data_IF_451915262673
#
_entry.id   IF_451915262673
#
_cell.length_a   1.000
_cell.length_b   1.000
_cell.length_c   1.000
_cell.angle_alpha   90.00
_cell.angle_beta   90.00
_cell.angle_gamma   90.00
#
_symmetry.space_group_name_H-M   'P 1'
#
loop_
_entity.id
_entity.type
_entity.pdbx_description
1 polymer ?
#
# COMPACT_ATOMS: atom_id res chain seq x y z
N UNK A 1 -43.99 -14.21 -20.98
CA UNK A 1 -42.77 -13.37 -21.27
C UNK A 1 -42.28 -12.71 -20.55
N UNK A 2 -41.08 -13.77 -20.11
CA UNK A 2 -40.32 -12.88 -18.86
C UNK A 2 -39.03 -12.30 -19.41
N UNK A 3 -38.75 -11.26 -18.85
CA UNK A 3 -37.51 -10.26 -19.31
C UNK A 3 -36.41 -10.63 -18.79
N UNK A 4 -35.45 -11.16 -19.04
CA UNK A 4 -34.13 -11.72 -18.95
C UNK A 4 -33.47 -10.12 -18.50
N UNK A 5 -33.30 -9.99 -17.16
CA UNK A 5 -32.05 -8.51 -17.04
C UNK A 5 -31.15 -8.93 -16.83
N UNK A 6 -29.87 -8.64 -17.76
CA UNK A 6 -28.46 -9.02 -18.09
C UNK A 6 -27.73 -8.56 -17.21
N UNK A 7 -27.21 -9.09 -16.25
CA UNK A 7 -26.14 -8.29 -15.11
C UNK A 7 -25.14 -8.93 -15.43
N UNK A 8 -24.44 -7.86 -15.80
CA UNK A 8 -23.20 -7.20 -16.17
C UNK A 8 -22.15 -7.09 -15.07
N UNK A 9 -21.40 -8.40 -15.21
CA UNK A 9 -20.58 -8.38 -13.64
C UNK A 9 -18.98 -7.57 -14.62
N UNK A 10 -19.05 -6.55 -13.62
CA UNK A 10 -17.62 -6.19 -13.96
C UNK A 10 -16.65 -6.95 -13.05
N UNK A 11 -15.75 -7.52 -13.33
CA UNK A 11 -15.02 -8.19 -12.36
C UNK A 11 -13.58 -7.02 -12.18
N UNK A 12 -13.68 -5.98 -11.34
CA UNK A 12 -12.85 -5.69 -10.41
C UNK A 12 -11.45 -6.70 -9.81
N UNK A 13 -10.63 -7.38 -10.51
CA UNK A 13 -9.68 -7.64 -10.29
C UNK A 13 -8.48 -7.09 -9.35
N UNK A 14 -9.08 -7.51 -7.94
CA UNK A 14 -8.17 -6.86 -6.77
C UNK A 14 -7.30 -7.73 -6.80
N UNK A 15 -6.08 -8.22 -7.27
CA UNK A 15 -5.03 -8.83 -7.25
C UNK A 15 -4.38 -8.83 -5.70
N UNK A 16 -4.57 -9.49 -5.02
CA UNK A 16 -4.46 -9.42 -3.58
C UNK A 16 -3.15 -10.58 -3.46
N UNK A 17 -1.85 -9.97 -4.09
CA UNK A 17 -0.98 -10.56 -3.23
C UNK A 17 -0.20 -10.76 -2.33
N UNK A 18 -0.77 -12.12 -1.70
CA UNK A 18 -0.11 -12.64 -0.34
C UNK A 18 1.35 -13.02 -0.46
N UNK A 19 2.36 -12.01 0.08
CA UNK A 19 3.45 -12.54 0.23
C UNK A 19 4.11 -13.02 1.62
N UNK A 20 4.39 -14.57 1.56
CA UNK A 20 5.02 -14.92 2.50
C UNK A 20 6.22 -14.06 3.64
N UNK A 21 5.84 -14.04 4.95
CA UNK A 21 7.31 -13.53 5.53
C UNK A 21 8.00 -14.41 5.92
N UNK A 22 9.50 -14.69 5.12
CA UNK A 22 10.82 -15.19 4.96
C UNK A 22 11.55 -14.45 6.11
N UNK A 23 11.93 -14.95 7.27
CA UNK A 23 12.62 -14.36 8.00
C UNK A 23 14.12 -13.96 7.02
N UNK A 24 14.57 -12.66 6.74
CA UNK A 24 15.75 -13.03 6.32
C UNK A 24 16.90 -12.97 7.54
N UNK A 25 17.67 -14.16 7.59
CA UNK A 25 18.78 -14.30 8.34
C UNK A 25 20.17 -13.58 7.58
N UNK A 26 21.09 -12.95 7.94
CA UNK A 26 21.97 -12.07 7.15
C UNK A 26 22.63 -13.16 7.30
N UNK A 27 23.43 -13.91 6.28
CA UNK A 27 24.83 -14.16 6.46
C UNK A 27 25.91 -13.67 5.21
N UNK A 28 26.66 -13.03 5.74
CA UNK A 28 27.79 -12.33 4.64
C UNK A 28 28.71 -13.38 4.19
N UNK A 29 29.09 -12.84 3.00
CA UNK A 29 30.26 -13.11 2.30
C UNK A 29 30.66 -12.79 0.66
N UNK A 30 31.40 -11.82 0.61
CA UNK A 30 32.72 -11.63 -0.37
C UNK A 30 31.73 -11.57 -1.98
N UNK A 31 32.26 -10.80 -3.01
CA UNK A 31 32.42 -10.65 -3.96
C UNK A 31 31.97 -9.94 -5.03
N UNK A 32 32.69 -8.66 -5.64
CA UNK A 32 32.49 -7.97 -7.33
C UNK A 32 31.81 -6.58 -6.90
N UNK A 33 32.26 -5.54 -6.46
CA UNK A 33 32.21 -4.13 -6.57
C UNK A 33 31.67 -4.11 -8.33
N UNK A 34 30.30 -4.27 -9.12
CA UNK A 34 30.48 -3.18 -9.80
C UNK A 34 29.32 -2.15 -9.08
N UNK A 35 29.70 -1.03 -8.38
CA UNK A 35 29.62 0.14 -8.38
C UNK A 35 27.97 0.48 -8.72
N UNK A 36 27.24 -0.44 -8.53
CA UNK A 36 25.79 0.57 -8.45
C UNK A 36 25.80 1.46 -7.64
N UNK A 37 25.26 2.51 -7.82
CA UNK A 37 24.71 4.24 -7.12
C UNK A 37 24.23 3.27 -5.69
N UNK A 38 24.76 3.68 -4.35
CA UNK A 38 23.57 3.38 -3.45
C UNK A 38 22.55 3.87 -3.00
N UNK A 39 21.82 2.55 -3.05
CA UNK A 39 20.79 2.52 -3.05
C UNK A 39 20.07 3.68 -1.67
N UNK A 40 19.69 4.56 -1.88
CA UNK A 40 19.25 5.95 -1.05
C UNK A 40 18.08 5.59 -0.33
N UNK A 41 17.11 5.93 -1.24
CA UNK A 41 15.36 6.16 -1.18
C UNK A 41 15.44 7.92 -0.68
N UNK A 42 14.42 8.52 -1.44
CA UNK A 42 14.49 9.94 -1.20
C UNK A 42 13.26 10.18 -0.74
N UNK A 43 12.80 11.25 0.13
CA UNK A 43 11.24 11.79 0.44
C UNK A 43 11.32 12.99 0.00
N UNK A 44 10.07 13.17 -0.30
CA UNK A 44 9.91 14.64 -1.32
C UNK A 44 9.62 15.61 -0.35
N UNK A 45 10.11 16.67 -0.13
CA UNK A 45 9.85 17.92 0.40
C UNK A 45 8.56 18.58 1.02
N UNK A 46 8.46 18.47 2.24
CA UNK A 46 6.81 19.12 2.79
C UNK A 46 6.32 17.76 3.34
N UNK A 47 6.67 16.45 3.29
CA UNK A 47 6.06 15.25 3.93
C UNK A 47 5.96 15.20 5.25
N UNK A 48 5.16 15.80 6.19
CA UNK A 48 4.98 15.81 7.29
C UNK A 48 3.96 14.83 7.80
N UNK A 49 4.61 13.71 8.42
CA UNK A 49 3.70 12.81 8.43
C UNK A 49 3.86 11.86 10.20
N UNK A 50 3.59 11.00 10.91
CA UNK A 50 4.17 10.24 12.03
C UNK A 50 5.00 9.63 11.68
N UNK A 51 5.86 9.32 12.51
CA UNK A 51 7.30 8.51 12.09
C UNK A 51 7.00 7.53 11.86
N UNK A 52 6.37 6.35 12.47
CA UNK A 52 5.85 5.24 11.89
C UNK A 52 5.47 5.29 10.87
N UNK A 53 4.38 6.44 10.22
CA UNK A 53 3.91 6.24 8.73
C UNK A 53 5.15 6.01 7.90
N UNK A 54 5.61 7.09 8.33
CA UNK A 54 6.66 7.17 6.99
C UNK A 54 8.08 6.25 7.21
N UNK A 55 8.08 5.35 8.15
CA UNK A 55 9.04 4.42 8.39
C UNK A 55 8.45 2.95 7.66
N UNK A 56 6.96 2.97 8.30
CA UNK A 56 6.47 2.09 6.97
C UNK A 56 6.21 2.10 5.70
N UNK A 57 6.05 3.58 5.28
CA UNK A 57 6.56 3.87 3.65
C UNK A 57 7.25 3.67 3.09
N UNK A 58 8.55 3.71 3.50
CA UNK A 58 9.95 3.46 3.44
C UNK A 58 10.41 1.94 3.19
N UNK A 59 9.79 1.07 3.86
CA UNK A 59 10.18 -0.58 3.98
C UNK A 59 9.32 -0.89 2.59
N UNK A 60 7.88 -0.05 2.68
CA UNK A 60 7.16 -0.76 1.60
C UNK A 60 7.41 -0.34 0.02
N UNK A 61 8.24 1.02 -0.11
CA UNK A 61 8.58 1.33 -1.34
C UNK A 61 10.21 0.76 -1.68
N UNK A 62 10.55 0.37 -0.49
CA UNK A 62 12.07 -0.72 -0.89
C UNK A 62 11.89 -2.28 -0.81
N UNK A 63 10.47 -2.45 -0.68
CA UNK A 63 10.47 -3.85 -0.89
C UNK A 63 9.90 -4.09 -2.32
N UNK A 64 8.88 -2.54 -3.26
CA UNK A 64 8.60 -2.83 -4.68
C UNK A 64 9.83 -2.55 -5.32
N UNK A 65 10.58 -1.45 -5.13
CA UNK A 65 11.58 -1.45 -6.00
C UNK A 65 12.76 -2.86 -6.19
N UNK A 66 12.70 -3.65 -5.01
CA UNK A 66 13.66 -4.63 -4.98
C UNK A 66 12.74 -5.48 -6.01
N UNK A 67 11.34 -5.71 -5.88
CA UNK A 67 10.49 -6.47 -6.70
C UNK A 67 10.71 -6.34 -8.31
N UNK A 68 10.06 -4.56 -8.37
CA UNK A 68 9.99 -4.10 -9.76
C UNK A 68 11.87 -4.38 -10.40
N UNK A 69 12.85 -4.33 -10.08
CA UNK A 69 14.25 -5.04 -10.25
C UNK A 69 14.37 -6.52 -10.37
N UNK A 70 13.63 -7.18 -9.93
CA UNK A 70 13.50 -8.57 -10.12
C UNK A 70 12.76 -8.89 -11.02
N UNK A 71 11.92 -8.28 -11.58
CA UNK A 71 10.56 -8.57 -12.58
C UNK A 71 10.64 -7.76 -14.09
N UNK A 72 11.86 -6.27 -13.74
CA UNK A 72 11.78 -6.31 -14.94
C UNK A 72 13.55 -5.28 -14.95
N UNK A 73 14.40 -6.65 -15.25
CA UNK A 73 15.69 -6.54 -14.83
C UNK A 73 16.09 -5.23 -16.01
N UNK A 74 15.70 -4.82 -16.84
CA UNK A 74 16.29 -4.26 -18.20
C UNK A 74 15.32 -2.93 -18.02
N UNK A 75 14.57 -2.90 -16.86
CA UNK A 75 14.06 -1.15 -16.70
C UNK A 75 15.29 -0.43 -16.17
N UNK A 76 16.03 -0.95 -15.78
CA UNK A 76 17.45 -0.53 -14.73
C UNK A 76 17.23 0.32 -13.36
N UNK A 77 16.23 0.30 -12.73
CA UNK A 77 16.00 0.98 -11.35
C UNK A 77 16.76 0.81 -10.52
N UNK A 78 17.43 2.23 -10.61
CA UNK A 78 18.62 2.75 -9.72
C UNK A 78 18.39 3.21 -8.00
N UNK A 79 16.72 4.00 -8.02
CA UNK A 79 16.62 4.37 -6.61
C UNK A 79 15.40 4.45 -6.59
N UNK A 80 14.56 4.53 -5.35
CA UNK A 80 13.30 5.23 -5.20
C UNK A 80 12.83 6.52 -4.32
N UNK A 81 12.09 6.92 -4.68
CA UNK A 81 11.28 8.32 -3.62
C UNK A 81 9.85 7.67 -3.50
N UNK A 82 9.54 8.88 -2.39
CA UNK A 82 8.45 8.61 -1.63
C UNK A 82 7.98 10.47 -2.34
N UNK A 83 7.35 10.06 -3.39
CA UNK A 83 6.40 11.56 -4.04
C UNK A 83 5.81 12.19 -3.14
N UNK A 84 4.65 11.66 -2.67
CA UNK A 84 3.29 11.60 -1.82
C UNK A 84 3.26 11.27 -0.54
N UNK A 85 2.85 11.52 0.67
CA UNK A 85 2.41 10.59 1.63
C UNK A 85 1.37 11.66 2.38
N UNK A 86 0.05 11.31 2.70
CA UNK A 86 -0.52 12.37 3.12
C UNK A 86 -1.89 11.19 3.87
N UNK A 87 -1.98 11.98 5.52
CA UNK A 87 -3.47 11.42 5.58
C UNK A 87 -4.40 11.57 4.96
N UNK A 88 -5.38 10.65 4.48
CA UNK A 88 -6.26 10.10 3.91
C UNK A 88 -7.66 10.15 4.43
N UNK A 89 -7.69 9.44 5.64
CA UNK A 89 -9.00 8.91 6.32
C UNK A 89 -8.86 8.10 7.31
N UNK A 90 -10.32 8.19 8.60
CA UNK A 90 -10.39 6.76 9.73
C UNK A 90 -11.12 6.12 9.39
N UNK A 91 -10.98 5.02 9.85
CA UNK A 91 -12.26 4.48 10.33
C UNK A 91 -12.35 3.78 11.64
N UNK A 92 -13.27 3.31 12.45
CA UNK A 92 -13.59 2.73 13.42
C UNK A 92 -14.19 1.29 13.12
N UNK A 93 -13.36 0.04 13.40
CA UNK A 93 -13.76 -1.22 13.27
C UNK A 93 -14.07 -2.37 14.09
N UNK A 94 -15.33 -2.59 14.36
CA UNK A 94 -15.82 -3.40 15.72
C UNK A 94 -15.08 -5.01 15.28
N UNK A 95 -15.47 -5.71 16.49
CA UNK A 95 -15.56 -6.93 16.22
C UNK A 95 -16.36 -7.89 15.72
N UNK A 96 -17.72 -7.16 15.63
CA UNK A 96 -18.72 -8.02 15.05
C UNK A 96 -18.99 -7.85 13.33
N UNK A 97 -17.67 -8.63 12.90
CA UNK A 97 -17.28 -7.70 11.03
C UNK A 97 -18.39 -7.14 10.63
N UNK A 98 -18.18 -6.09 11.23
CA UNK A 98 -18.48 -4.74 10.61
C UNK A 98 -18.05 -3.51 10.90
N UNK A 99 -17.22 -2.72 9.41
CA UNK A 99 -16.89 -1.55 9.45
C UNK A 99 -17.94 -0.49 9.59
N UNK A 100 -18.03 0.33 10.15
CA UNK A 100 -19.11 1.30 10.00
C UNK A 100 -18.38 2.59 10.09
N UNK A 101 -18.93 3.22 9.18
CA UNK A 101 -18.91 4.71 8.72
C UNK A 101 -19.34 5.27 9.88
N UNK A 102 -18.38 6.54 10.19
CA UNK A 102 -18.29 7.39 11.57
C UNK A 102 -19.87 7.69 11.99
N UNK A 103 -19.82 7.58 13.54
CA UNK A 103 -21.00 7.83 13.32
C UNK A 103 -21.05 8.62 15.41
N UNK A 104 -21.94 9.98 15.97
CA UNK A 104 -21.85 9.97 17.43
C UNK A 104 -21.80 8.99 18.31
N UNK A 105 -23.03 7.97 17.73
CA UNK A 105 -23.96 6.87 19.05
C UNK A 105 -22.25 5.54 18.71
N UNK A 106 -21.24 5.28 18.08
CA UNK A 106 -20.23 4.45 17.97
C UNK A 106 -19.21 4.78 18.93
N UNK A 107 -18.81 5.99 18.95
CA UNK A 107 -17.82 6.26 20.44
C UNK A 107 -17.56 5.65 21.34
N UNK A 108 -19.15 4.66 21.74
CA UNK A 108 -19.16 4.31 22.77
C UNK A 108 -18.48 2.67 22.71
N UNK A 109 -18.55 2.39 21.69
CA UNK A 109 -18.34 0.74 21.68
C UNK A 109 -17.00 0.19 21.63
N UNK A 110 -16.16 0.93 21.83
CA UNK A 110 -14.94 0.16 21.85
C UNK A 110 -14.24 -0.20 21.07
N UNK A 111 -14.17 -0.23 19.47
CA UNK A 111 -13.50 -0.35 18.16
C UNK A 111 -12.20 -0.04 17.89
N UNK A 112 -11.79 -0.54 17.20
CA UNK A 112 -10.44 -0.59 16.38
C UNK A 112 -10.13 0.90 15.89
N UNK A 113 -9.55 1.73 15.92
CA UNK A 113 -9.42 3.12 14.73
C UNK A 113 -8.31 2.43 14.31
N UNK A 114 -8.77 2.68 12.90
CA UNK A 114 -7.60 2.43 12.17
C UNK A 114 -7.52 4.10 11.08
N UNK A 115 -5.82 4.01 10.55
CA UNK A 115 -5.74 5.25 10.55
C UNK A 115 -5.48 5.09 8.79
N UNK A 116 -5.64 5.53 8.08
CA UNK A 116 -5.34 5.52 6.14
C UNK A 116 -4.72 6.65 5.92
N UNK A 117 -3.65 6.29 5.66
CA UNK A 117 -2.36 7.43 4.73
C UNK A 117 -2.34 6.83 3.15
N UNK A 118 -2.65 7.86 2.31
CA UNK A 118 -2.37 7.68 0.57
C UNK A 118 -1.28 7.75 0.49
N UNK A 119 -0.58 7.10 -0.72
CA UNK A 119 1.02 7.28 -0.55
C UNK A 119 0.83 7.18 -2.25
N UNK A 120 2.05 8.07 -3.11
CA UNK A 120 2.43 7.77 -4.27
C UNK A 120 4.30 7.92 -4.22
N UNK A 121 4.48 6.79 -4.86
CA UNK A 121 6.05 6.83 -5.18
C UNK A 121 6.25 6.52 -6.40
N UNK A 122 7.93 6.48 -6.48
CA UNK A 122 8.35 6.55 -8.10
C UNK A 122 9.68 5.89 -7.49
N UNK A 123 10.21 5.24 -8.71
CA UNK A 123 11.08 4.61 -9.00
C UNK A 123 12.44 5.21 -9.86
N UNK A 124 13.30 5.45 -10.08
CA UNK A 124 14.60 6.32 -10.77
C UNK A 124 14.67 4.88 -11.79
N UNK A 125 14.73 5.17 -12.83
CA UNK A 125 15.17 4.97 -14.18
C UNK A 125 16.46 4.96 -14.62
N UNK A 126 17.57 4.72 -15.19
CA UNK A 126 18.45 4.66 -16.16
C UNK A 126 18.38 4.50 -17.62
N UNK A 127 16.75 3.48 -18.06
CA UNK A 127 17.06 3.18 -19.57
C UNK A 127 15.07 3.82 -19.60
N UNK A 128 15.13 4.89 -19.39
CA UNK A 128 13.27 5.15 -19.76
C UNK A 128 12.81 4.64 -21.06
N UNK A 129 13.84 4.34 -22.31
CA UNK A 129 13.50 4.06 -23.54
C UNK A 129 12.81 2.78 -23.37
N UNK A 130 13.25 2.08 -22.07
CA UNK A 130 13.25 0.68 -22.38
C UNK A 130 11.55 0.10 -21.15
N UNK A 131 10.98 1.27 -20.49
CA UNK A 131 9.85 1.15 -20.03
C UNK A 131 8.74 0.91 -21.17
N UNK A 132 8.47 -0.23 -20.45
CA UNK A 132 6.51 -0.92 -21.67
C UNK A 132 5.73 -0.11 -20.52
N UNK A 133 5.05 0.70 -20.85
CA UNK A 133 3.83 1.15 -20.07
C UNK A 133 2.03 0.36 -20.20
N UNK A 134 1.84 0.30 -19.25
CA UNK A 134 0.91 -0.34 -18.79
C UNK A 134 -0.29 0.64 -18.02
N UNK A 135 -1.31 0.51 -17.92
CA UNK A 135 -2.18 1.28 -17.27
C UNK A 135 -1.74 2.15 -15.69
N UNK A 136 -2.32 3.08 -16.48
CA UNK A 136 -2.11 4.12 -14.90
C UNK A 136 -0.55 5.05 -15.23
N UNK A 137 0.52 3.97 -15.13
CA UNK A 137 1.77 4.49 -14.71
C UNK A 137 2.43 5.67 -15.85
N UNK A 138 3.34 6.12 -15.25
CA UNK A 138 3.95 7.67 -16.44
C UNK A 138 5.43 7.82 -15.33
N UNK A 139 6.16 8.36 -16.88
CA UNK A 139 7.41 8.57 -16.28
C UNK A 139 7.38 10.27 -16.30
N UNK A 140 8.17 11.00 -15.53
CA UNK A 140 8.86 12.04 -15.69
C UNK A 140 9.56 12.41 -16.41
N UNK A 141 9.87 13.55 -16.39
CA UNK A 141 11.35 14.18 -16.99
C UNK A 141 12.11 14.17 -16.73
N UNK A 142 12.78 14.05 -15.25
CA UNK A 142 13.48 13.24 -14.38
C UNK A 142 13.99 11.71 -14.60
N UNK A 143 13.20 10.85 -15.30
CA UNK A 143 12.96 9.66 -15.26
C UNK A 143 12.21 8.97 -14.02
N UNK A 144 11.61 9.31 -13.20
CA UNK A 144 11.37 9.29 -12.09
C UNK A 144 9.73 8.32 -12.93
N UNK A 145 9.57 6.88 -12.72
CA UNK A 145 8.57 5.73 -13.23
C UNK A 145 7.57 5.58 -12.29
N UNK A 146 6.33 6.04 -12.08
CA UNK A 146 5.19 5.36 -11.15
C UNK A 146 5.04 3.88 -11.88
N UNK A 147 4.91 2.73 -11.47
CA UNK A 147 4.89 1.86 -12.23
C UNK A 147 3.57 1.25 -11.98
N UNK A 148 3.06 2.18 -10.92
CA UNK A 148 1.31 1.36 -10.76
C UNK A 148 0.62 2.58 -11.95
N UNK A 149 -0.56 3.22 -10.34
CA UNK A 149 -1.52 3.85 -10.57
C UNK A 149 -1.08 4.94 -9.78
N UNK A 150 -1.26 6.40 -9.83
CA UNK A 150 -0.63 7.66 -9.03
C UNK A 150 -1.57 7.82 -7.75
N UNK A 151 -0.79 7.99 -6.57
CA UNK A 151 -1.81 8.12 -5.08
C UNK A 151 -2.90 6.63 -5.14
N UNK A 152 -2.23 5.34 -5.58
CA UNK A 152 -3.91 4.24 -5.56
C UNK A 152 -2.82 3.45 -4.03
N UNK A 153 -1.77 3.58 -3.52
CA UNK A 153 -1.03 3.32 -2.65
C UNK A 153 -2.01 3.54 -1.07
N UNK A 154 -2.30 2.54 -0.40
CA UNK A 154 -3.27 3.09 1.06
C UNK A 154 -2.24 2.34 2.40
N UNK A 155 -2.22 2.84 3.12
CA UNK A 155 -1.30 2.41 4.40
C UNK A 155 -2.35 2.53 5.37
N UNK A 156 -2.74 1.08 5.89
CA UNK A 156 -3.53 0.97 7.22
C UNK A 156 -2.94 0.93 8.50
N UNK A 157 -2.95 1.55 9.50
CA UNK A 157 -2.53 1.45 10.67
C UNK A 157 -3.22 1.69 11.79
N UNK A 158 -3.43 0.57 12.73
CA UNK A 158 -4.29 0.37 13.93
C UNK A 158 -3.91 1.93 15.18
N UNK A 159 -4.48 2.86 15.40
CA UNK A 159 -4.57 3.75 16.08
C UNK A 159 -4.74 3.30 17.47
N UNK A 160 -3.33 3.15 19.24
CA UNK A 160 -3.90 2.84 20.27
C UNK A 160 -2.95 4.12 21.06
N UNK A 161 -4.46 4.97 21.64
CA UNK A 161 -3.56 5.93 21.98
C UNK A 161 -2.92 7.41 21.29
N UNK A 162 -1.77 7.29 21.17
CA UNK A 162 -0.66 8.28 20.58
C UNK A 162 0.05 7.57 19.69
N UNK A 163 -0.12 5.82 19.54
CA UNK A 163 0.74 5.55 18.97
C UNK A 163 0.02 4.45 17.21
N UNK A 164 0.85 4.55 16.17
CA UNK A 164 0.45 4.15 14.95
C UNK A 164 1.22 2.79 14.87
N UNK A 165 0.54 2.09 14.67
CA UNK A 165 0.78 0.46 14.00
C UNK A 165 0.68 -0.01 13.33
N UNK A 166 1.25 0.09 12.09
CA UNK A 166 1.85 -0.74 10.60
C UNK A 166 0.47 -1.91 10.80
N UNK A 167 -0.41 -1.77 9.68
CA UNK A 167 -1.19 -3.29 9.61
C UNK A 167 -1.38 -4.10 8.18
N UNK A 168 -1.22 -3.29 7.42
CA UNK A 168 -0.80 -3.83 5.78
C UNK A 168 -1.27 -2.82 5.12
N UNK A 169 -0.82 -2.54 3.41
CA UNK A 169 -1.03 -1.60 2.17
C UNK A 169 -1.74 -2.15 1.37
N UNK A 170 -2.80 -1.51 1.42
CA UNK A 170 -3.79 -2.07 -0.26
C UNK A 170 -3.28 -1.02 -1.31
N UNK A 171 -3.80 -1.18 -2.61
CA UNK A 171 -3.94 -0.92 -3.61
C UNK A 171 -5.17 -0.68 -4.38
N UNK A 172 -6.16 0.60 -4.39
CA UNK A 172 -7.17 1.14 -4.98
C UNK A 172 -7.15 1.86 -6.10
N UNK A 173 -7.58 1.93 -7.26
CA UNK A 173 -7.25 3.04 -8.34
C UNK A 173 -9.15 3.70 -8.95
N UNK A 174 -9.49 3.25 -8.18
CA UNK A 174 -10.87 2.97 -8.62
C UNK A 174 -12.07 3.55 -7.60
N UNK A 175 -11.57 3.34 -6.40
CA UNK A 175 -12.38 4.01 -5.08
C UNK A 175 -11.68 4.44 -4.17
N UNK A 176 -11.77 5.52 -3.34
CA UNK A 176 -11.49 5.83 -2.39
C UNK A 176 -11.58 5.63 -0.77
N UNK A 177 -10.80 5.87 0.47
CA UNK A 177 -11.50 6.01 1.33
C UNK A 177 -12.60 6.38 1.75
N UNK A 178 -13.94 6.33 2.58
CA UNK A 178 -14.88 6.23 2.98
C UNK A 178 -16.01 5.84 1.64
N UNK A 179 -15.84 5.55 0.73
CA UNK A 179 -16.65 4.39 -0.25
C UNK A 179 -16.82 2.99 0.56
N UNK A 180 -17.96 2.73 -0.65
CA UNK A 180 -18.72 1.55 0.18
C UNK A 180 -17.74 0.57 -0.59
N UNK A 181 -16.94 0.67 -1.43
CA UNK A 181 -16.49 -0.68 -2.24
C UNK A 181 -14.95 -0.26 -1.51
N UNK A 182 -14.29 0.62 -1.29
CA UNK A 182 -12.96 0.71 -0.23
C UNK A 182 -13.05 -0.07 0.87
N UNK A 183 -14.15 0.45 1.86
CA UNK A 183 -14.87 -0.16 3.12
C UNK A 183 -15.01 -1.69 3.06
N UNK A 184 -15.23 -2.01 1.83
CA UNK A 184 -16.20 -3.46 1.36
C UNK A 184 -14.58 -4.27 1.67
N UNK A 185 -13.48 -3.69 1.05
CA UNK A 185 -12.16 -4.56 0.75
C UNK A 185 -11.41 -4.47 2.22
N UNK A 186 -11.19 -3.02 2.68
CA UNK A 186 -10.34 -3.23 3.93
C UNK A 186 -11.13 -4.23 4.99
N UNK A 187 -12.32 -4.48 5.06
CA UNK A 187 -12.90 -5.80 5.85
C UNK A 187 -12.82 -7.13 5.96
N UNK A 188 -12.71 -7.06 4.25
CA UNK A 188 -12.34 -8.62 3.91
C UNK A 188 -10.56 -8.73 4.33
N UNK A 189 -9.85 -7.35 4.17
CA UNK A 189 -8.67 -8.37 4.44
C UNK A 189 -8.37 -8.07 6.09
N UNK A 190 -9.24 -7.37 6.61
CA UNK A 190 -9.15 -7.62 8.53
C UNK A 190 -9.53 -8.81 8.73
N UNK A 191 -10.80 -9.74 8.28
CA UNK A 191 -11.12 -11.04 8.19
C UNK A 191 -10.33 -11.69 8.04
N UNK A 192 -9.38 -11.60 7.06
CA UNK A 192 -8.50 -12.74 6.62
C UNK A 192 -7.25 -12.48 7.62
N UNK A 193 -6.76 -11.46 7.65
CA UNK A 193 -5.60 -11.08 8.74
C UNK A 193 -5.90 -11.83 10.13
N UNK A 194 -7.39 -11.20 10.67
CA UNK A 194 -7.54 -12.24 12.34
C UNK A 194 -7.41 -13.43 11.99
N UNK A 195 -8.05 -14.37 10.85
CA UNK A 195 -8.09 -15.75 10.76
C UNK A 195 -6.52 -16.38 10.78
N UNK A 196 -6.20 -15.47 10.21
CA UNK A 196 -4.79 -16.20 9.81
C UNK A 196 -3.41 -15.63 11.00
N UNK A 197 -3.30 -14.50 11.31
CA UNK A 197 -2.80 -14.47 12.44
C UNK A 197 -2.98 -14.40 13.93
N UNK A 198 -4.32 -15.01 14.03
CA UNK A 198 -4.74 -15.17 15.40
C UNK A 198 -4.43 -14.05 16.32
N UNK A 199 -4.65 -12.63 15.70
CA UNK A 199 -4.55 -11.82 16.62
C UNK A 199 -6.02 -11.79 17.25
N UNK A 200 -6.36 -11.30 18.07
CA UNK A 200 -7.70 -11.03 18.50
C UNK A 200 -8.11 -9.77 17.80
N UNK A 201 -9.23 -10.36 17.08
CA UNK A 201 -10.44 -9.41 16.71
C UNK A 201 -10.80 -9.53 18.12
N UNK A 202 -10.59 -8.32 19.00
CA UNK A 202 -10.92 -7.77 20.17
C UNK A 202 -11.73 -8.90 20.96
N UNK A 203 -11.80 -8.67 22.56
CA UNK A 203 -12.18 -9.41 23.43
C UNK A 203 -13.56 -7.96 23.70
#
# INVERSE_FOLDING_TARGET
MKAFKRVIIVFAIATVMIFYIGCMQNSGKNGSTNDLPSVVGYVSEGIDVPEEVLAAAKTKVAEIFDMEREDFPDYYYTNWRIENLKYSYSYLVTGEDKAIIYSDDYKATGGMKIEIYQMNFELLTESPKNIVFAGGMYITGENWVMPDYPNSRFLAFRQDEDKLTYLFTMMENDCNPGDEIFTGDLLNIFQHIAKHFNMPLLV
#
